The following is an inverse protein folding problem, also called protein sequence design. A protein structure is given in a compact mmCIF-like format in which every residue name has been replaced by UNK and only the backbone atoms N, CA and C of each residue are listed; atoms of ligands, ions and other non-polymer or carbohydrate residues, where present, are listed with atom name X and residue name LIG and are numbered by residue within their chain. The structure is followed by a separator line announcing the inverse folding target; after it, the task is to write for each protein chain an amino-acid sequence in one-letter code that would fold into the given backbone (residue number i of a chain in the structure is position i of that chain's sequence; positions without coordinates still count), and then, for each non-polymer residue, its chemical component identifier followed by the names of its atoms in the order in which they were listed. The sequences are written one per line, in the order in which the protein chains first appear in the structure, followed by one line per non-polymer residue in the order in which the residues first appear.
data_IF_302619225388
#
_entry.id   IF_302619225388
#
_cell.length_a   1.000
_cell.length_b   1.000
_cell.length_c   1.000
_cell.angle_alpha   90.00
_cell.angle_beta   90.00
_cell.angle_gamma   90.00
#
_symmetry.space_group_name_H-M   'P 1'
#
loop_
_entity.id
_entity.type
_entity.pdbx_description
1 polymer ?
#
# COMPACT_ATOMS: atom_id res chain seq x y z
N UNK A 1 -18.58 -13.00 -43.13
CA UNK A 1 -18.23 -13.53 -41.78
C UNK A 1 -16.67 -12.86 -42.11
N UNK A 2 -16.18 -11.64 -41.68
CA UNK A 2 -15.15 -10.93 -42.23
C UNK A 2 -14.08 -11.56 -41.24
N UNK A 3 -13.17 -13.01 -42.05
CA UNK A 3 -12.02 -13.05 -41.62
C UNK A 3 -10.87 -11.85 -41.37
N UNK A 4 -11.24 -10.82 -41.10
CA UNK A 4 -9.96 -9.86 -40.69
C UNK A 4 -9.07 -10.14 -40.52
N UNK A 5 -7.68 -10.74 -40.74
CA UNK A 5 -6.54 -10.89 -40.33
C UNK A 5 -5.86 -10.13 -39.75
N UNK A 6 -5.86 -9.80 -38.48
CA UNK A 6 -5.64 -9.56 -37.04
C UNK A 6 -4.03 -9.52 -36.99
N UNK A 7 -3.53 -8.30 -37.23
CA UNK A 7 -2.14 -7.94 -37.28
C UNK A 7 -1.52 -8.49 -36.82
N UNK A 8 -0.09 -9.05 -36.32
CA UNK A 8 0.45 -9.70 -35.61
C UNK A 8 1.19 -8.33 -34.12
N UNK A 9 1.28 -7.45 -34.37
CA UNK A 9 1.02 -6.37 -33.34
C UNK A 9 -0.08 -6.57 -32.38
N UNK A 10 -1.23 -6.47 -33.06
CA UNK A 10 -2.40 -6.24 -32.51
C UNK A 10 -2.63 -7.60 -31.51
N UNK A 11 -2.52 -8.87 -31.89
CA UNK A 11 -2.60 -10.05 -31.00
C UNK A 11 -1.47 -10.27 -30.03
N UNK A 12 -0.32 -9.38 -30.10
CA UNK A 12 1.03 -9.30 -29.24
C UNK A 12 -0.09 -8.38 -27.88
N UNK A 13 -0.54 -7.48 -28.31
CA UNK A 13 -1.04 -6.36 -27.45
C UNK A 13 -2.47 -6.85 -26.67
N UNK A 14 -3.42 -7.49 -28.14
CA UNK A 14 -4.31 -8.54 -26.54
C UNK A 14 -4.12 -9.42 -25.69
N UNK A 15 -2.78 -10.10 -26.07
CA UNK A 15 -2.18 -11.12 -24.96
C UNK A 15 -1.62 -10.56 -23.97
N UNK A 16 -0.62 -9.25 -24.06
CA UNK A 16 -0.46 -8.27 -22.94
C UNK A 16 -1.68 -7.79 -22.38
N UNK A 17 -2.50 -7.20 -22.81
CA UNK A 17 -3.85 -7.12 -21.89
C UNK A 17 -4.67 -8.01 -21.06
N UNK A 18 -4.63 -9.52 -21.82
CA UNK A 18 -5.21 -11.02 -20.80
C UNK A 18 -4.59 -11.25 -19.83
N UNK A 19 -2.61 -10.88 -20.02
CA UNK A 19 -2.41 -11.26 -19.04
C UNK A 19 -2.56 -10.22 -17.73
N UNK A 20 -2.38 -8.91 -17.82
CA UNK A 20 -2.67 -7.78 -17.24
C UNK A 20 -4.31 -7.90 -16.16
N UNK A 21 -5.06 -8.33 -16.82
CA UNK A 21 -6.26 -8.50 -16.76
C UNK A 21 -6.77 -9.73 -15.34
N UNK A 22 -5.99 -11.22 -16.17
CA UNK A 22 -5.63 -11.60 -15.02
C UNK A 22 -4.72 -11.34 -13.40
N UNK A 23 -3.91 -10.64 -13.69
CA UNK A 23 -3.05 -9.53 -12.78
C UNK A 23 -3.87 -8.84 -12.24
N UNK A 24 -4.71 -8.23 -12.54
CA UNK A 24 -5.82 -6.92 -12.10
C UNK A 24 -6.74 -7.80 -11.42
N UNK A 25 -7.52 -9.00 -11.54
CA UNK A 25 -8.39 -9.28 -10.62
C UNK A 25 -8.12 -10.26 -9.51
N UNK A 26 -6.81 -10.77 -9.87
CA UNK A 26 -6.10 -11.22 -8.80
C UNK A 26 -5.51 -10.42 -7.43
N UNK A 27 -5.30 -9.31 -8.23
CA UNK A 27 -4.70 -7.94 -6.88
C UNK A 27 -5.73 -7.15 -6.57
N UNK A 28 -5.61 -7.33 -5.14
CA UNK A 28 -6.29 -6.94 -4.22
C UNK A 28 -5.95 -4.90 -4.16
N UNK A 29 -4.65 -4.64 -4.78
CA UNK A 29 -4.60 -3.40 -5.00
C UNK A 29 -3.52 -3.34 -5.96
N UNK A 30 -3.34 -1.77 -6.66
CA UNK A 30 -2.46 -1.33 -7.33
C UNK A 30 -1.56 -0.20 -6.83
N UNK A 31 -0.22 0.29 -7.32
CA UNK A 31 0.32 1.45 -7.33
C UNK A 31 1.02 1.73 -8.68
N UNK A 32 0.57 2.91 -9.03
CA UNK A 32 1.44 3.44 -10.22
C UNK A 32 2.41 4.20 -9.66
N UNK A 33 3.87 3.53 -10.36
CA UNK A 33 5.00 4.36 -10.06
C UNK A 33 5.72 4.87 -11.02
N UNK A 34 6.50 6.02 -11.51
CA UNK A 34 7.23 6.31 -12.35
C UNK A 34 8.56 5.60 -12.32
N UNK A 35 9.15 4.86 -12.85
CA UNK A 35 10.31 4.32 -13.12
C UNK A 35 11.36 4.88 -13.82
N UNK A 36 11.14 6.34 -14.55
CA UNK A 36 11.98 7.06 -15.40
C UNK A 36 13.22 6.87 -14.36
N UNK A 37 14.71 7.15 -14.91
CA UNK A 37 16.01 7.20 -14.14
C UNK A 37 16.25 6.36 -13.21
N UNK A 38 15.69 5.15 -13.38
CA UNK A 38 16.18 3.87 -12.86
C UNK A 38 17.22 3.18 -14.20
N UNK A 39 18.64 2.36 -13.54
CA UNK A 39 18.93 1.74 -14.25
C UNK A 39 18.35 -0.37 -14.74
N UNK A 40 18.82 -0.46 -15.19
CA UNK A 40 17.98 -1.73 -15.52
C UNK A 40 18.17 -2.53 -14.39
N UNK A 41 19.73 -2.54 -13.48
CA UNK A 41 20.18 -3.58 -12.60
C UNK A 41 18.86 -3.35 -11.25
N UNK A 42 18.99 -1.84 -10.91
CA UNK A 42 18.08 -0.99 -10.28
C UNK A 42 16.81 -1.67 -10.36
N UNK A 43 15.85 -1.49 -11.30
CA UNK A 43 14.72 -1.64 -11.40
C UNK A 43 14.62 -3.74 -11.38
N UNK A 44 15.43 -4.20 -11.76
CA UNK A 44 15.49 -5.69 -11.71
C UNK A 44 15.83 -6.18 -10.16
N UNK A 45 16.42 -5.62 -8.90
CA UNK A 45 16.82 -5.32 -7.56
C UNK A 45 15.65 -5.25 -7.39
N UNK A 46 14.81 -3.97 -7.47
CA UNK A 46 13.44 -3.64 -7.02
C UNK A 46 12.39 -4.96 -7.35
N UNK A 47 12.48 -5.27 -8.75
CA UNK A 47 11.90 -6.29 -8.62
C UNK A 47 11.92 -7.63 -8.07
N UNK A 48 12.85 -8.15 -7.90
CA UNK A 48 13.24 -8.84 -6.83
C UNK A 48 12.98 -9.21 -5.45
N UNK A 49 12.65 -7.66 -4.87
CA UNK A 49 12.81 -7.65 -3.69
C UNK A 49 11.00 -7.56 -3.25
N UNK A 50 10.16 -6.84 -4.59
CA UNK A 50 8.88 -6.79 -4.51
C UNK A 50 8.17 -8.46 -4.47
N UNK A 51 8.38 -8.87 -5.56
CA UNK A 51 8.48 -10.31 -5.39
C UNK A 51 8.30 -11.08 -4.35
N UNK A 52 9.37 -11.06 -3.37
CA UNK A 52 9.73 -11.84 -1.92
C UNK A 52 8.36 -11.45 -1.10
N UNK A 53 7.41 -10.86 -1.84
CA UNK A 53 6.27 -9.97 -0.73
C UNK A 53 5.20 -10.10 -1.53
N UNK A 54 4.92 -11.53 -2.60
CA UNK A 54 3.69 -11.51 -3.03
C UNK A 54 3.08 -10.23 -3.78
N UNK A 55 3.80 -9.48 -4.62
CA UNK A 55 3.39 -8.75 -5.36
C UNK A 55 4.27 -8.23 -6.57
N UNK A 56 3.92 -8.11 -7.73
CA UNK A 56 4.33 -7.83 -8.75
C UNK A 56 4.27 -6.77 -9.52
N UNK A 57 6.02 -6.44 -10.04
CA UNK A 57 6.07 -4.86 -10.25
C UNK A 57 6.42 -5.26 -12.20
N UNK A 58 5.13 -4.40 -12.78
CA UNK A 58 5.03 -4.46 -14.32
C UNK A 58 5.78 -3.62 -14.87
N UNK A 59 6.08 -3.22 -15.83
CA UNK A 59 6.13 -1.72 -16.49
C UNK A 59 5.82 -1.84 -17.81
N UNK A 60 4.33 -1.49 -18.17
CA UNK A 60 3.35 -1.49 -19.62
C UNK A 60 3.66 -0.17 -20.04
N UNK A 61 2.65 -0.49 -21.01
CA UNK A 61 2.15 1.04 -21.47
C UNK A 61 1.22 1.32 -21.10
N UNK A 62 0.98 2.85 -20.73
CA UNK A 62 -0.20 3.32 -20.16
C UNK A 62 -1.80 2.70 -20.98
N UNK A 63 -1.42 2.92 -21.74
CA UNK A 63 -2.83 2.69 -22.94
C UNK A 63 -3.40 1.28 -22.69
N UNK A 64 -2.42 0.30 -22.27
CA UNK A 64 -2.71 -1.07 -22.46
C UNK A 64 -3.31 -1.18 -20.77
N UNK A 65 -2.36 -0.65 -19.76
CA UNK A 65 -3.08 -1.01 -18.49
C UNK A 65 -4.98 -0.16 -18.18
N UNK A 66 -4.79 0.89 -19.03
CA UNK A 66 -6.10 1.74 -19.04
C UNK A 66 -7.00 0.62 -19.40
N UNK A 67 -6.89 0.37 -20.76
CA UNK A 67 -7.63 -0.86 -21.17
C UNK A 67 -8.03 -2.10 -20.19
N UNK A 68 -7.19 -2.37 -19.80
CA UNK A 68 -7.30 -3.94 -19.07
C UNK A 68 -8.13 -3.27 -17.25
N UNK A 69 -7.89 -2.10 -17.15
CA UNK A 69 -8.81 -1.64 -16.01
C UNK A 69 -10.54 -1.31 -16.45
N UNK A 70 -10.88 -0.66 -17.51
CA UNK A 70 -11.64 -0.51 -17.82
C UNK A 70 -12.47 -1.84 -18.16
N UNK A 71 -11.37 -3.40 -18.59
CA UNK A 71 -12.59 -4.32 -19.01
C UNK A 71 -12.50 -5.20 -17.79
N UNK A 72 -11.67 -4.90 -16.27
CA UNK A 72 -11.60 -5.29 -15.32
C UNK A 72 -12.88 -5.36 -14.40
N UNK A 73 -13.73 -5.80 -13.73
CA UNK A 73 -14.62 -6.74 -12.41
C UNK A 73 -14.29 -4.79 -11.44
N UNK A 74 -13.20 -4.57 -11.36
CA UNK A 74 -12.35 -3.66 -10.38
C UNK A 74 -13.57 -2.18 -10.31
N UNK A 75 -14.65 -2.05 -10.03
CA UNK A 75 -15.05 -0.92 -9.78
C UNK A 75 -14.35 -0.12 -8.88
N UNK A 76 -13.98 0.98 -9.59
CA UNK A 76 -13.38 2.02 -8.61
C UNK A 76 -14.39 2.64 -7.80
N UNK A 77 -15.41 1.81 -6.55
CA UNK A 77 -16.47 2.50 -6.07
C UNK A 77 -16.63 4.07 -6.09
N UNK A 78 -15.54 5.08 -6.16
CA UNK A 78 -14.79 6.45 -5.40
C UNK A 78 -15.91 7.16 -6.86
N UNK A 79 -15.82 6.76 -7.97
CA UNK A 79 -16.19 7.71 -8.83
C UNK A 79 -17.16 8.59 -9.11
N UNK A 80 -18.83 7.40 -8.10
CA UNK A 80 -19.88 8.04 -8.31
C UNK A 80 -20.28 8.72 -6.93
N UNK A 81 -19.60 8.54 -6.34
CA UNK A 81 -20.01 9.32 -4.90
C UNK A 81 -19.27 10.60 -4.14
N UNK A 82 -18.32 11.08 -5.29
CA UNK A 82 -18.03 12.34 -4.66
C UNK A 82 -18.25 13.56 -5.61
N UNK A 83 -19.45 13.59 -6.41
CA UNK A 83 -19.88 14.88 -6.87
C UNK A 83 -20.60 15.85 -5.37
N UNK A 84 -20.80 15.31 -4.87
CA UNK A 84 -21.09 15.90 -3.66
C UNK A 84 -20.05 16.75 -2.32
N UNK A 85 -19.08 16.57 -2.56
CA UNK A 85 -17.86 17.24 -1.87
C UNK A 85 -17.22 18.73 -2.58
N UNK A 86 -17.58 19.83 -2.10
CA UNK A 86 -17.04 21.14 -2.76
C UNK A 86 -15.62 21.29 -2.42
N UNK A 87 -14.84 20.67 -2.45
CA UNK A 87 -13.51 20.41 -2.88
C UNK A 87 -12.48 20.30 -3.58
N UNK A 88 -13.16 21.23 -4.38
CA UNK A 88 -12.26 21.43 -5.78
C UNK A 88 -10.65 21.49 -5.77
N UNK A 89 -9.96 21.15 -4.66
CA UNK A 89 -8.71 21.00 -4.69
C UNK A 89 -7.93 19.57 -4.56
N UNK A 90 -8.86 18.68 -4.94
CA UNK A 90 -8.14 17.63 -5.00
C UNK A 90 -8.84 17.00 -6.04
N UNK A 91 -7.57 16.91 -7.42
CA UNK A 91 -7.76 16.24 -8.75
C UNK A 91 -7.52 15.05 -8.51
N UNK A 92 -7.98 13.95 -7.86
CA UNK A 92 -7.12 12.84 -7.91
C UNK A 92 -7.07 12.15 -9.22
N UNK A 93 -5.88 12.29 -9.13
CA UNK A 93 -5.47 11.28 -10.66
C UNK A 93 -6.33 10.52 -11.08
N UNK A 94 -6.76 10.29 -12.06
CA UNK A 94 -8.08 9.33 -12.61
C UNK A 94 -6.84 8.16 -13.29
N UNK A 95 -6.69 7.25 -13.97
CA UNK A 95 -6.23 6.17 -14.34
C UNK A 95 -5.94 6.38 -15.88
N UNK A 96 -6.64 7.59 -16.07
CA UNK A 96 -6.54 8.12 -17.41
C UNK A 96 -5.51 9.48 -17.35
N UNK A 97 -4.67 9.90 -16.25
CA UNK A 97 -3.67 10.90 -16.04
C UNK A 97 -2.62 10.16 -16.04
N UNK A 98 -2.52 8.89 -16.28
CA UNK A 98 -1.23 8.04 -16.65
C UNK A 98 -0.07 8.94 -17.68
N UNK A 99 1.11 9.94 -17.34
CA UNK A 99 1.66 10.63 -18.23
C UNK A 99 2.75 10.29 -17.81
N UNK A 100 4.02 10.03 -18.97
CA UNK A 100 5.18 9.43 -19.23
C UNK A 100 5.33 7.70 -18.49
N UNK A 101 6.40 7.76 -18.67
CA UNK A 101 6.83 6.12 -18.05
C UNK A 101 6.45 5.97 -16.99
N UNK A 102 5.49 4.86 -16.41
CA UNK A 102 4.76 3.86 -16.00
C UNK A 102 5.23 2.54 -15.47
N UNK A 103 5.54 2.23 -13.99
CA UNK A 103 5.11 0.74 -13.81
C UNK A 103 3.89 0.65 -12.66
N UNK A 104 3.19 -0.20 -13.12
CA UNK A 104 2.50 -1.20 -11.94
C UNK A 104 2.73 -1.79 -11.02
N UNK A 105 2.79 -1.59 -10.04
CA UNK A 105 2.80 -2.74 -8.66
C UNK A 105 1.53 -3.48 -8.45
N UNK A 106 1.48 -4.80 -8.59
CA UNK A 106 0.14 -5.35 -8.22
C UNK A 106 0.57 -6.02 -6.61
N UNK A 107 -0.08 -5.52 -6.08
CA UNK A 107 -0.30 -6.17 -4.43
C UNK A 107 -1.54 -7.65 -4.46
N UNK A 108 -1.04 -8.30 -3.87
CA UNK A 108 -2.04 -9.59 -4.05
C UNK A 108 -2.12 -9.73 -2.10
N UNK A 109 -1.08 -10.01 -1.84
CA UNK A 109 -1.11 -9.78 0.11
C UNK A 109 -1.41 -8.31 0.72
N UNK A 110 -0.81 -8.49 2.03
CA UNK A 110 -0.23 -7.33 2.51
C UNK A 110 0.15 -6.36 1.99
N UNK A 111 -0.37 -5.21 1.77
CA UNK A 111 -0.02 -4.14 0.96
C UNK A 111 1.27 -3.32 1.72
N UNK A 112 1.49 -3.32 3.09
CA UNK A 112 2.44 -2.80 4.11
C UNK A 112 4.21 -3.43 3.33
N UNK A 113 3.88 -4.70 3.19
CA UNK A 113 5.52 -4.90 3.11
C UNK A 113 6.12 -4.54 1.80
N UNK A 114 5.24 -4.79 0.30
CA UNK A 114 6.03 -4.40 -0.66
C UNK A 114 6.09 -2.89 -1.13
N UNK A 115 5.17 -2.08 0.06
CA UNK A 115 5.29 -0.50 -0.18
C UNK A 115 6.38 -0.04 0.65
N UNK A 116 6.49 -0.76 1.78
CA UNK A 116 8.15 -0.62 2.59
C UNK A 116 9.38 -0.78 1.69
N UNK A 117 9.42 -1.78 0.66
CA UNK A 117 10.48 -2.46 -0.38
C UNK A 117 10.47 -1.29 -1.16
N UNK A 118 9.56 -0.44 -1.53
CA UNK A 118 9.48 0.41 -2.75
C UNK A 118 9.72 1.83 -1.73
N UNK A 119 9.37 1.95 -0.74
CA UNK A 119 9.75 3.14 0.23
C UNK A 119 10.99 3.58 0.49
N UNK A 120 12.25 2.13 0.93
CA UNK A 120 13.34 1.96 1.05
C UNK A 120 13.97 2.38 -0.04
N UNK A 121 13.73 1.37 -1.54
CA UNK A 121 14.02 2.06 -2.84
C UNK A 121 14.07 3.79 -2.94
N UNK A 122 13.29 4.27 -2.77
CA UNK A 122 13.09 5.77 -2.25
C UNK A 122 14.36 6.47 -2.16
N UNK A 123 13.94 5.94 -0.95
CA UNK A 123 14.81 6.77 0.05
C UNK A 123 16.75 6.43 -0.23
N UNK A 124 16.60 5.54 -0.77
CA UNK A 124 18.20 5.45 -1.09
C UNK A 124 19.02 5.92 -2.95
N UNK A 125 17.68 5.65 -3.26
CA UNK A 125 18.08 6.69 -4.35
C UNK A 125 17.17 7.37 -5.14
N UNK A 126 16.28 7.94 -4.57
CA UNK A 126 14.79 9.66 -4.25
C UNK A 126 14.59 8.88 -5.87
N UNK A 127 14.24 7.30 -6.39
CA UNK A 127 13.26 6.67 -7.36
C UNK A 127 12.75 5.12 -6.75
N UNK A 128 12.28 4.64 -7.21
CA UNK A 128 10.99 5.33 -8.26
C UNK A 128 10.04 6.13 -7.58
N UNK A 129 9.48 7.33 -8.19
CA UNK A 129 8.19 8.39 -7.91
C UNK A 129 6.93 7.54 -7.83
N UNK A 130 6.19 7.79 -6.68
CA UNK A 130 4.70 6.89 -6.55
C UNK A 130 3.81 8.39 -6.87
N UNK A 131 3.10 8.10 -8.07
CA UNK A 131 2.05 8.93 -8.69
C UNK A 131 0.79 9.10 -8.04
N UNK A 132 0.23 7.46 -7.63
CA UNK A 132 -1.08 7.52 -7.23
C UNK A 132 -1.28 6.27 -6.80
N UNK A 133 -2.13 5.26 -6.32
CA UNK A 133 -2.53 3.70 -6.30
C UNK A 133 -4.43 3.62 -5.58
N UNK A 134 -4.55 2.59 -5.88
CA UNK A 134 -5.74 1.81 -5.59
C UNK A 134 -5.43 0.93 -4.91
N UNK A 135 -6.20 0.42 -3.70
CA UNK A 135 -6.06 -0.20 -2.66
C UNK A 135 -7.35 -0.34 -1.95
N UNK A 136 -7.74 -1.59 -2.14
CA UNK A 136 -9.27 -2.06 -1.73
C UNK A 136 -10.60 -1.27 -1.92
N UNK A 137 -10.24 -0.66 -3.41
CA UNK A 137 -11.29 0.32 -4.34
C UNK A 137 -11.25 2.00 -3.76
N UNK A 138 -10.01 1.92 -3.01
CA UNK A 138 -9.89 3.35 -2.12
C UNK A 138 -8.41 4.12 -3.10
N UNK A 139 -9.20 5.31 -3.82
CA UNK A 139 -7.90 5.64 -4.17
C UNK A 139 -6.80 6.43 -3.54
N UNK A 140 -5.79 6.44 -3.40
CA UNK A 140 -5.12 7.21 -2.43
C UNK A 140 -3.85 8.06 -3.07
N UNK A 141 -3.63 9.20 -3.07
CA UNK A 141 -2.16 10.06 -3.42
C UNK A 141 -0.52 9.06 -2.96
N UNK A 142 0.15 9.70 -3.86
CA UNK A 142 1.43 9.14 -3.32
C UNK A 142 2.37 9.64 -2.19
N UNK A 143 1.57 10.69 -1.19
CA UNK A 143 1.98 10.85 -0.17
C UNK A 143 1.80 10.03 1.26
N UNK A 144 -0.14 9.37 1.12
CA UNK A 144 -0.62 8.59 1.59
C UNK A 144 -0.08 7.04 1.56
N UNK A 145 0.47 6.69 0.07
CA UNK A 145 1.33 5.61 0.49
C UNK A 145 2.09 5.30 1.20
N UNK A 146 3.45 6.42 0.57
CA UNK A 146 4.50 6.86 1.70
C UNK A 146 4.01 6.49 3.20
N UNK A 147 2.84 7.45 3.73
CA UNK A 147 2.29 7.27 5.01
C UNK A 147 1.96 5.62 5.40
N UNK A 148 1.21 5.10 4.52
CA UNK A 148 1.35 3.46 4.64
C UNK A 148 2.37 2.75 5.27
N UNK A 149 3.35 3.40 4.25
CA UNK A 149 4.60 2.44 4.46
C UNK A 149 5.08 2.67 5.55
N UNK A 150 5.18 3.26 6.45
CA UNK A 150 5.93 3.56 7.58
C UNK A 150 4.99 2.73 8.59
N UNK A 151 4.38 2.47 8.23
CA UNK A 151 3.14 1.76 9.36
C UNK A 151 3.78 -0.04 10.01
N UNK A 152 3.72 -0.36 11.14
CA UNK A 152 3.89 -1.45 11.36
C UNK A 152 3.33 -2.71 10.50
N UNK A 153 3.61 -3.82 10.61
CA UNK A 153 2.74 -4.76 10.33
C UNK A 153 1.21 -4.82 10.61
N UNK A 154 0.20 -5.72 10.04
CA UNK A 154 -0.98 -6.32 10.31
C UNK A 154 -1.29 -6.39 11.79
N UNK A 155 -0.47 -7.68 11.92
CA UNK A 155 -0.37 -8.26 13.44
C UNK A 155 0.26 -6.94 14.12
N UNK A 156 1.36 -6.27 13.85
CA UNK A 156 1.83 -5.39 14.83
C UNK A 156 1.08 -4.67 15.54
N UNK A 157 -0.17 -3.95 14.27
CA UNK A 157 -1.09 -3.20 14.58
C UNK A 157 -2.05 -3.59 15.43
N UNK A 158 -2.43 -4.74 15.13
CA UNK A 158 -3.61 -5.49 16.02
C UNK A 158 -2.85 -5.74 17.01
N UNK A 159 -1.91 -5.60 17.38
CA UNK A 159 -1.35 -6.47 18.88
C UNK A 159 -1.72 -5.17 19.77
N UNK A 160 -0.87 -3.87 18.85
CA UNK A 160 -1.43 -2.33 19.58
C UNK A 160 -2.51 -1.90 19.56
N UNK A 161 -3.44 -2.18 18.80
CA UNK A 161 -4.79 -2.10 19.43
C UNK A 161 -5.55 -3.33 20.65
N UNK A 162 -5.15 -4.20 20.51
CA UNK A 162 -4.98 -4.94 21.99
C UNK A 162 -4.87 -4.70 23.13
N UNK A 163 -3.70 -3.90 22.67
CA UNK A 163 -2.69 -3.71 24.32
C UNK A 163 -3.43 -1.79 24.19
N UNK A 164 -3.69 -0.94 23.90
CA UNK A 164 -4.28 0.08 24.25
C UNK A 164 -5.37 -0.14 24.32
N UNK A 165 -6.44 -1.09 23.80
CA UNK A 165 -7.70 -1.51 24.84
C UNK A 165 -7.88 -2.00 26.54
N UNK A 166 -6.46 -2.71 26.20
CA UNK A 166 -6.04 -3.60 27.84
C UNK A 166 -5.72 -2.39 28.87
N UNK A 167 -4.99 -1.08 28.19
CA UNK A 167 -4.20 -0.24 29.13
C UNK A 167 -5.38 0.84 29.79
N UNK A 168 -6.22 1.31 29.42
CA UNK A 168 -7.47 1.99 30.62
C UNK A 168 -7.80 1.09 31.59
N UNK A 169 -7.81 -0.92 31.67
CA UNK A 169 -8.24 -1.47 32.11
C UNK A 169 -6.67 -1.87 33.30
N UNK A 170 -5.72 -1.55 32.44
CA UNK A 170 -4.33 -2.28 33.12
C UNK A 170 -3.98 -0.49 34.21
N UNK A 171 -4.32 0.52 33.46
CA UNK A 171 -4.39 1.47 34.41
C UNK A 171 -5.10 1.22 36.05
N UNK A 172 -6.28 1.27 35.66
CA UNK A 172 -7.25 1.46 36.55
C UNK A 172 -6.85 0.26 38.07
N UNK A 173 -6.51 -1.30 37.63
CA UNK A 173 -5.85 -1.73 37.97
C UNK A 173 -4.84 -1.92 39.35
N UNK A 174 -3.46 -1.16 38.25
CA UNK A 174 -2.69 -0.34 39.12
C UNK A 174 -2.84 0.94 39.61
N UNK A 175 -3.57 1.74 39.46
CA UNK A 175 -3.85 2.76 40.46
C UNK A 175 -5.22 2.35 41.64
N UNK A 176 -5.48 1.32 41.32
CA UNK A 176 -6.07 0.38 42.65
C UNK A 176 -4.92 -0.44 43.93
N UNK A 177 -4.47 -0.49 43.42
CA UNK A 177 -3.16 -1.66 43.66
C UNK A 177 -2.48 -0.38 44.64
N UNK A 178 -1.75 0.59 43.74
CA UNK A 178 -1.03 1.63 44.23
C UNK A 178 -0.89 1.98 45.74
N UNK A 179 -2.00 1.86 46.35
CA UNK A 179 -2.14 2.63 47.78
C UNK A 179 -1.41 1.71 48.71
N UNK A 180 -2.09 0.11 48.51
CA UNK A 180 -1.75 -0.95 49.56
C UNK A 180 0.22 -1.05 49.03
N UNK A 181 0.83 -1.25 47.68
CA UNK A 181 1.94 -0.95 47.79
C UNK A 181 2.73 -0.17 48.27
N UNK A 182 2.57 1.33 48.33
CA UNK A 182 2.62 2.87 49.03
C UNK A 182 2.78 1.96 50.44
N UNK A 183 1.85 1.48 50.75
CA UNK A 183 1.96 1.03 52.56
C UNK A 183 2.79 0.34 52.73
N UNK A 184 2.90 -0.71 51.88
CA UNK A 184 4.05 -2.28 52.01
C UNK A 184 5.06 -1.41 51.98
N UNK A 185 5.37 -0.46 50.70
CA UNK A 185 6.78 -0.26 50.83
C UNK A 185 7.65 1.38 52.03
N UNK A 186 6.21 2.03 52.41
CA UNK A 186 6.74 2.27 53.80
C UNK A 186 7.01 2.14 55.20
N UNK A 187 6.41 0.62 55.03
CA UNK A 187 6.45 -0.66 56.17
C UNK A 187 7.89 -1.22 56.15
N UNK A 188 8.37 -1.53 55.23
CA UNK A 188 9.45 -1.92 54.55
C UNK A 188 10.47 -1.00 55.04
N UNK A 189 10.28 0.44 54.64
CA UNK A 189 11.30 1.29 55.23
C UNK A 189 11.57 1.28 56.27
N UNK A 190 10.55 1.48 57.31
CA UNK A 190 10.70 1.70 58.58
C UNK A 190 11.42 0.50 59.64
N UNK A 191 10.79 -0.57 58.91
CA UNK A 191 11.47 -1.64 58.95
C UNK A 191 13.38 -1.58 58.87
N UNK A 192 13.88 -1.04 57.64
CA UNK A 192 15.21 -1.28 57.23
C UNK A 192 16.01 0.22 57.72
N UNK A 193 15.31 0.83 58.46
CA UNK A 193 15.80 2.17 59.64
C UNK A 193 15.95 1.62 60.96
N UNK A 194 14.96 0.58 61.45
CA UNK A 194 15.23 0.31 62.62
C UNK A 194 16.14 -0.92 62.51
N UNK A 195 16.98 -1.43 62.15
CA UNK A 195 18.20 -2.77 61.71
C UNK A 195 18.77 -1.49 61.57
#
# INVERSE_FOLDING_TARGET
MDNKRISPNRQRKEKIVAELLEKINRAKGFVFTSYQGLTHKQLEGLKKAVKAFDADFVATKNTLIEIAMLNSKHEIRNSKQIKNSNDENLKRPGVSDLKGATATLFLYGDPVMPLKAIAKSIKELSLPSIKFGILDGLQMTGEQLLKLSTLPTRETLLTQLVIGLKSPISGLHRALNWNLQKFVMTLKAIEAKKN
#
